data_IF_847829003694
#
_entry.id   IF_847829003694
#
_cell.length_a   1.000
_cell.length_b   1.000
_cell.length_c   1.000
_cell.angle_alpha   90.00
_cell.angle_beta   90.00
_cell.angle_gamma   90.00
#
_symmetry.space_group_name_H-M   'P 1'
#
loop_
_entity.id
_entity.type
_entity.pdbx_description
1 polymer ?
#
# COMPACT_ATOMS: atom_id res chain seq x y z
N UNK A 1 -31.15 12.40 -4.77
CA UNK A 1 -29.77 11.46 -4.56
C UNK A 1 -30.30 10.60 -3.55
N UNK A 2 -30.84 10.64 -2.13
CA UNK A 2 -31.50 10.18 -1.23
C UNK A 2 -32.34 8.94 -1.66
N UNK A 3 -32.90 9.16 -2.57
CA UNK A 3 -34.15 7.96 -3.66
C UNK A 3 -33.13 7.35 -3.63
N UNK A 4 -32.40 7.24 -4.76
CA UNK A 4 -31.49 6.25 -5.12
C UNK A 4 -30.81 5.68 -4.18
N UNK A 5 -30.08 6.05 -3.05
CA UNK A 5 -30.01 5.06 -1.76
C UNK A 5 -30.30 3.84 -1.28
N UNK A 6 -32.06 5.27 -0.97
CA UNK A 6 -33.28 4.14 -0.44
C UNK A 6 -33.71 3.32 -1.88
N UNK A 7 -33.18 3.49 -2.67
CA UNK A 7 -33.75 2.04 -3.66
C UNK A 7 -32.79 0.93 -3.76
N UNK A 8 -31.39 1.24 -3.38
CA UNK A 8 -30.29 0.16 -3.05
C UNK A 8 -30.58 -0.30 -1.45
N UNK A 9 -31.29 0.27 -0.65
CA UNK A 9 -31.64 0.06 0.38
C UNK A 9 -32.81 -1.54 0.75
N UNK A 10 -33.61 -0.71 -0.75
CA UNK A 10 -35.10 -1.79 -0.74
C UNK A 10 -34.68 -2.93 -0.98
N UNK A 11 -33.68 -2.84 -2.21
CA UNK A 11 -32.89 -4.01 -3.07
C UNK A 11 -31.91 -5.20 -1.72
N UNK A 12 -32.17 -4.40 -0.53
CA UNK A 12 -31.00 -5.11 0.13
C UNK A 12 -29.30 -5.17 -0.93
N UNK A 13 -29.25 -5.08 -1.18
CA UNK A 13 -27.79 -5.12 -2.02
C UNK A 13 -26.21 -5.11 -1.06
N UNK A 14 -25.83 -6.50 -1.52
CA UNK A 14 -24.62 -6.33 -0.71
C UNK A 14 -23.69 -5.54 -0.67
N UNK A 15 -23.40 -4.60 -2.43
CA UNK A 15 -22.48 -3.99 -2.48
C UNK A 15 -23.13 -2.66 -2.72
N UNK A 16 -22.36 -1.73 -1.87
CA UNK A 16 -22.90 -0.40 -2.42
C UNK A 16 -21.73 0.36 -2.53
N UNK A 17 -21.54 1.27 -3.10
CA UNK A 17 -20.40 2.42 -4.02
C UNK A 17 -21.28 3.87 -4.29
N UNK A 18 -20.73 4.71 -3.52
CA UNK A 18 -21.01 5.70 -3.66
C UNK A 18 -20.06 7.04 -3.47
N UNK A 19 -19.96 7.22 -4.43
CA UNK A 19 -18.58 8.57 -5.39
C UNK A 19 -19.52 10.00 -5.72
N UNK A 20 -18.95 10.64 -4.35
CA UNK A 20 -19.42 12.22 -4.57
C UNK A 20 -18.17 12.96 -4.67
N UNK A 21 -17.21 12.47 -4.97
CA UNK A 21 -15.68 13.17 -5.31
C UNK A 21 -16.04 14.10 -6.16
N UNK A 22 -15.79 15.54 -6.75
CA UNK A 22 -15.76 16.55 -7.38
C UNK A 22 -14.85 17.29 -8.14
N UNK A 23 -14.11 16.88 -9.22
CA UNK A 23 -12.80 16.84 -10.06
C UNK A 23 -12.18 18.64 -9.60
N UNK A 24 -13.13 19.58 -9.33
CA UNK A 24 -12.46 20.73 -9.09
C UNK A 24 -11.76 20.75 -7.90
N UNK A 25 -11.56 19.56 -7.13
CA UNK A 25 -10.30 19.33 -5.85
C UNK A 25 -8.98 19.59 -6.53
N UNK A 26 -8.37 20.74 -6.67
CA UNK A 26 -7.27 20.45 -6.83
C UNK A 26 -6.17 19.59 -5.77
N UNK A 27 -5.53 18.84 -6.67
CA UNK A 27 -4.70 17.72 -5.89
C UNK A 27 -3.71 18.60 -4.73
N UNK A 28 -3.52 19.86 -4.91
CA UNK A 28 -2.64 20.99 -4.42
C UNK A 28 -3.28 22.08 -3.29
N UNK A 29 -4.19 21.97 -2.98
CA UNK A 29 -5.22 22.62 -2.19
C UNK A 29 -6.02 22.01 -1.14
N UNK A 30 -5.29 21.49 -0.52
CA UNK A 30 -6.12 20.81 0.88
C UNK A 30 -6.79 21.47 1.76
N UNK A 31 -6.74 22.73 2.07
CA UNK A 31 -6.91 23.87 2.68
C UNK A 31 -8.71 23.88 2.46
N UNK A 32 -9.17 23.83 1.49
CA UNK A 32 -10.41 24.62 1.06
C UNK A 32 -11.48 23.77 1.27
N UNK A 33 -11.75 22.23 1.02
CA UNK A 33 -12.13 21.27 1.11
C UNK A 33 -13.50 20.23 2.12
N UNK A 34 -12.72 21.18 3.46
CA UNK A 34 -12.83 20.48 4.34
C UNK A 34 -14.62 20.37 4.94
N UNK A 35 -15.34 21.48 3.53
CA UNK A 35 -16.78 21.76 4.17
C UNK A 35 -18.22 20.65 3.94
N UNK A 36 -17.92 19.78 2.79
CA UNK A 36 -19.26 19.45 1.60
C UNK A 36 -19.13 17.83 1.48
N UNK A 37 -18.67 17.28 2.69
CA UNK A 37 -18.68 15.79 2.77
C UNK A 37 -19.75 15.43 2.86
N UNK A 38 -20.28 14.33 1.67
CA UNK A 38 -21.84 13.94 2.01
C UNK A 38 -21.84 12.91 2.87
N UNK A 39 -22.65 12.84 3.93
CA UNK A 39 -23.22 12.45 4.86
C UNK A 39 -24.05 11.09 4.78
N UNK A 40 -23.53 9.93 5.32
CA UNK A 40 -23.73 8.54 5.41
C UNK A 40 -25.39 8.82 6.08
N UNK A 41 -26.38 8.17 5.14
CA UNK A 41 -28.01 8.18 6.15
C UNK A 41 -28.34 7.63 6.96
N UNK A 42 -28.57 7.78 7.89
CA UNK A 42 -28.83 6.68 8.92
C UNK A 42 -29.68 5.28 8.69
N UNK A 43 -30.26 5.36 7.54
CA UNK A 43 -31.03 3.91 7.05
C UNK A 43 -30.33 3.25 6.61
N UNK A 44 -28.88 3.62 5.99
CA UNK A 44 -27.98 2.39 5.40
C UNK A 44 -27.67 1.70 6.54
N UNK A 45 -27.10 2.62 8.04
CA UNK A 45 -26.93 1.55 8.79
C UNK A 45 -27.96 0.80 9.88
N UNK A 46 -28.99 1.31 9.49
CA UNK A 46 -30.47 0.35 9.95
C UNK A 46 -30.93 -0.74 9.15
N UNK A 47 -31.09 -0.20 8.01
CA UNK A 47 -31.58 -1.06 6.81
C UNK A 47 -31.34 -2.15 6.21
N UNK A 48 -29.23 -1.70 5.94
CA UNK A 48 -28.58 -2.14 4.63
C UNK A 48 -27.48 -3.01 5.38
N UNK A 49 -26.94 -2.63 6.46
CA UNK A 49 -25.99 -2.60 7.24
C UNK A 49 -25.87 -4.56 7.79
N UNK A 50 -26.89 -5.02 7.77
CA UNK A 50 -26.92 -6.89 7.81
C UNK A 50 -26.48 -7.73 6.98
N UNK A 51 -26.16 -7.21 5.64
CA UNK A 51 -26.36 -7.66 4.82
C UNK A 51 -25.26 -7.51 3.71
N UNK A 52 -24.84 -6.18 3.55
CA UNK A 52 -23.48 -5.32 3.37
C UNK A 52 -22.38 -6.20 3.44
N UNK A 53 -21.64 -6.51 2.40
CA UNK A 53 -20.72 -7.11 2.03
C UNK A 53 -19.34 -6.34 1.26
N UNK A 54 -19.86 -5.32 0.55
CA UNK A 54 -19.05 -4.41 0.52
C UNK A 54 -19.37 -2.72 0.57
N UNK A 55 -18.50 -1.86 1.35
CA UNK A 55 -18.81 -0.30 1.52
C UNK A 55 -17.84 0.09 0.50
N UNK A 56 -17.90 1.56 -0.40
CA UNK A 56 -16.68 2.30 -1.16
C UNK A 56 -17.49 3.28 -0.77
N UNK A 57 -16.41 4.77 -0.53
CA UNK A 57 -17.40 5.67 0.30
C UNK A 57 -16.28 6.94 -0.45
N UNK A 58 -16.53 7.76 -1.32
CA UNK A 58 -15.79 8.63 -1.93
C UNK A 58 -16.68 10.00 -1.27
N UNK A 59 -15.45 10.58 -1.06
CA UNK A 59 -16.04 12.33 -0.29
C UNK A 59 -17.23 12.15 0.66
N UNK A 60 -17.38 11.11 1.65
CA UNK A 60 -18.22 10.84 2.72
C UNK A 60 -17.89 10.92 3.80
N UNK A 61 -18.97 12.14 4.32
CA UNK A 61 -18.82 11.41 6.04
C UNK A 61 -19.76 10.49 6.87
N UNK A 62 -19.19 10.26 7.79
CA UNK A 62 -19.97 8.51 7.89
C UNK A 62 -19.77 8.37 9.79
N UNK A 63 -20.78 7.76 10.67
CA UNK A 63 -20.48 7.87 12.21
C UNK A 63 -19.51 6.86 12.57
N UNK A 64 -18.45 6.55 12.69
CA UNK A 64 -17.73 5.17 12.55
C UNK A 64 -18.42 4.31 14.07
N UNK A 65 -18.86 4.82 15.05
CA UNK A 65 -20.06 4.28 16.20
C UNK A 65 -20.76 3.25 15.38
N UNK A 66 -21.55 3.51 14.24
CA UNK A 66 -22.07 3.03 13.84
C UNK A 66 -22.15 1.87 12.89
N UNK A 67 -20.27 1.93 12.82
CA UNK A 67 -20.28 0.49 11.93
C UNK A 67 -20.29 -0.19 12.88
N UNK A 68 -20.48 -1.24 13.62
CA UNK A 68 -20.92 -2.15 14.72
C UNK A 68 -21.73 -2.58 14.32
N UNK A 69 -23.07 -1.98 13.00
CA UNK A 69 -24.20 -3.00 12.56
C UNK A 69 -23.67 -3.65 11.13
N UNK A 70 -22.72 -3.63 11.10
CA UNK A 70 -21.91 -4.14 9.64
C UNK A 70 -21.45 -5.16 9.90
N UNK A 71 -22.28 -6.58 9.98
CA UNK A 71 -21.79 -7.63 10.57
C UNK A 71 -21.53 -8.41 9.41
N UNK A 72 -21.51 -8.12 8.23
CA UNK A 72 -21.14 -8.77 7.39
C UNK A 72 -20.14 -8.53 6.60
N UNK A 73 -19.55 -6.63 6.82
CA UNK A 73 -18.95 -6.23 5.50
C UNK A 73 -17.27 -6.72 5.94
N UNK A 74 -17.37 -6.96 4.65
CA UNK A 74 -15.52 -8.09 4.10
C UNK A 74 -15.06 -6.72 3.43
N UNK A 75 -15.55 -5.90 2.84
CA UNK A 75 -14.71 -4.94 1.77
C UNK A 75 -15.08 -3.45 2.30
N UNK A 76 -14.22 -2.54 2.72
CA UNK A 76 -14.42 -1.37 3.20
C UNK A 76 -13.31 -0.44 2.64
N UNK A 77 -13.67 0.55 1.34
CA UNK A 77 -13.19 1.39 0.53
C UNK A 77 -13.24 2.85 1.06
N UNK A 78 -12.57 3.54 1.37
CA UNK A 78 -12.60 4.87 2.06
C UNK A 78 -11.34 6.07 1.12
N UNK A 79 -12.61 6.73 0.10
CA UNK A 79 -11.54 7.50 -0.44
C UNK A 79 -11.84 9.45 -0.19
N UNK A 80 -10.84 10.49 -0.35
CA UNK A 80 -10.97 11.38 0.34
C UNK A 80 -11.66 11.66 0.86
N UNK A 81 -11.64 11.04 2.40
CA UNK A 81 -11.79 11.55 3.61
C UNK A 81 -10.99 12.02 4.82
N UNK A 82 -11.36 12.34 5.46
CA UNK A 82 -10.63 12.73 6.45
C UNK A 82 -10.77 11.94 7.91
N UNK A 83 -9.44 11.41 8.09
CA UNK A 83 -9.31 10.20 8.49
C UNK A 83 -8.32 10.24 9.24
N UNK A 84 -8.46 9.72 10.82
CA UNK A 84 -6.98 9.70 11.82
C UNK A 84 -6.96 8.47 12.38
N UNK A 85 -5.76 7.87 12.61
CA UNK A 85 -5.44 6.61 12.92
C UNK A 85 -6.65 5.96 13.81
N UNK A 86 -7.36 7.18 15.12
CA UNK A 86 -7.91 6.42 15.83
C UNK A 86 -9.19 5.91 15.33
N UNK A 87 -9.93 6.66 14.07
CA UNK A 87 -10.88 6.35 13.51
C UNK A 87 -10.69 5.09 12.68
N UNK A 88 -9.55 4.87 12.07
CA UNK A 88 -9.07 3.25 11.24
C UNK A 88 -9.02 2.56 12.27
N UNK A 89 -8.65 2.65 13.86
CA UNK A 89 -8.95 1.46 14.60
C UNK A 89 -10.25 1.07 14.78
N UNK A 90 -10.76 2.14 15.55
CA UNK A 90 -12.51 1.67 15.40
C UNK A 90 -13.41 1.27 14.45
N UNK A 91 -12.86 1.78 13.03
CA UNK A 91 -13.51 0.95 12.12
C UNK A 91 -12.91 -0.71 12.19
N UNK A 92 -11.79 -0.87 12.13
CA UNK A 92 -10.77 -2.21 12.20
C UNK A 92 -11.87 -3.47 13.51
N UNK A 93 -12.02 -2.44 14.65
CA UNK A 93 -12.54 -3.02 15.97
C UNK A 93 -14.33 -3.22 15.90
N UNK A 94 -15.13 -2.80 15.00
CA UNK A 94 -16.70 -2.73 14.68
C UNK A 94 -16.95 -3.38 13.46
N UNK A 95 -15.74 -3.63 12.19
CA UNK A 95 -15.89 -4.62 11.05
C UNK A 95 -14.99 -6.28 11.76
N UNK A 96 -15.14 -6.79 12.62
CA UNK A 96 -13.99 -8.45 12.85
C UNK A 96 -14.09 -9.27 11.75
N UNK A 97 -14.92 -8.87 10.49
CA UNK A 97 -14.92 -9.50 9.37
C UNK A 97 -14.09 -8.98 8.57
N UNK A 98 -13.14 -8.10 8.25
CA UNK A 98 -13.46 -7.17 7.44
C UNK A 98 -11.98 -7.94 6.79
N UNK A 99 -12.09 -8.42 5.36
CA UNK A 99 -11.33 -8.80 4.64
C UNK A 99 -10.39 -8.19 4.06
N UNK A 100 -10.80 -7.19 3.08
CA UNK A 100 -10.13 -6.24 2.67
C UNK A 100 -10.16 -4.51 3.39
N UNK A 101 -9.14 -3.62 3.68
CA UNK A 101 -9.47 -2.47 3.93
C UNK A 101 -8.45 -1.71 2.33
N UNK A 102 -9.29 -0.65 1.98
CA UNK A 102 -8.80 0.47 1.01
C UNK A 102 -8.51 1.52 1.72
N UNK A 103 -7.80 2.74 1.75
CA UNK A 103 -7.55 4.35 1.87
C UNK A 103 -6.65 4.80 1.03
N UNK A 104 -7.60 6.03 0.27
CA UNK A 104 -7.38 6.29 -0.92
C UNK A 104 -7.44 8.08 -1.14
N UNK A 105 -6.44 8.50 -0.78
CA UNK A 105 -6.35 10.03 -0.79
C UNK A 105 -7.01 10.59 0.39
N UNK A 106 -6.66 10.18 1.83
CA UNK A 106 -7.02 10.35 3.06
C UNK A 106 -6.56 11.27 3.74
N UNK A 107 -6.52 12.10 4.71
CA UNK A 107 -5.79 13.00 4.74
C UNK A 107 -6.17 13.30 6.62
N UNK A 108 -4.76 13.55 7.22
CA UNK A 108 -4.85 13.71 9.08
C UNK A 108 -4.53 12.48 9.33
N UNK A 109 -4.05 11.04 8.47
CA UNK A 109 -3.34 10.00 9.23
C UNK A 109 -1.70 10.18 9.47
N UNK A 110 -1.30 10.75 10.82
CA UNK A 110 0.15 10.70 11.25
C UNK A 110 0.56 9.56 11.01
N UNK A 111 0.38 8.25 11.35
CA UNK A 111 0.79 6.89 11.72
C UNK A 111 -0.58 6.22 11.46
N UNK A 112 -0.15 4.79 10.83
CA UNK A 112 -1.02 3.81 10.69
C UNK A 112 -0.88 2.49 11.40
N UNK A 113 -1.64 2.15 12.52
CA UNK A 113 -1.87 0.82 12.80
C UNK A 113 -2.85 -0.37 12.69
N UNK A 114 -2.42 -1.19 11.91
CA UNK A 114 -3.90 -1.73 11.71
C UNK A 114 -3.29 -3.09 12.73
N UNK A 115 -4.08 -3.42 13.04
CA UNK A 115 -4.39 -5.20 13.83
C UNK A 115 -5.61 -5.44 13.52
N UNK A 116 -5.82 -6.61 12.60
CA UNK A 116 -7.00 -7.07 12.04
C UNK A 116 -6.67 -8.53 11.63
N UNK A 117 -7.15 -9.37 12.41
CA UNK A 117 -6.31 -10.64 11.92
C UNK A 117 -7.32 -11.45 10.84
N UNK A 118 -8.31 -10.94 10.35
CA UNK A 118 -8.68 -11.38 9.01
C UNK A 118 -8.92 -10.83 8.06
N UNK A 119 -7.89 -9.59 7.68
CA UNK A 119 -7.50 -8.96 6.84
C UNK A 119 -6.61 -9.45 5.83
N UNK A 120 -6.89 -9.79 4.78
CA UNK A 120 -6.37 -10.60 3.55
C UNK A 120 -5.55 -9.56 2.68
N UNK A 121 -6.30 -8.44 2.35
CA UNK A 121 -5.84 -7.40 1.26
C UNK A 121 -6.15 -5.75 1.93
N UNK A 122 -4.57 -4.97 1.95
CA UNK A 122 -4.29 -3.70 2.91
C UNK A 122 -4.01 -3.10 1.10
N UNK A 123 -4.76 -1.91 1.09
CA UNK A 123 -4.28 -0.75 0.45
C UNK A 123 -4.26 0.59 0.92
N UNK A 124 -3.23 1.42 0.85
CA UNK A 124 -3.17 2.62 1.05
C UNK A 124 -2.62 3.37 0.18
N UNK A 125 -3.12 4.58 -0.98
CA UNK A 125 -3.10 4.74 -2.09
C UNK A 125 -3.37 6.67 -1.98
N UNK A 126 -1.45 6.95 -2.06
CA UNK A 126 -1.53 8.44 -1.64
C UNK A 126 -2.22 9.36 -1.09
N UNK A 127 -2.65 8.43 0.50
CA UNK A 127 -2.88 9.25 1.93
C UNK A 127 -2.02 10.68 2.54
N UNK A 128 -2.29 11.15 2.97
CA UNK A 128 -1.15 12.42 3.15
C UNK A 128 -1.00 12.58 4.81
N UNK A 129 -0.33 13.41 4.75
CA UNK A 129 0.34 13.83 6.30
C UNK A 129 0.53 12.32 6.71
N UNK A 130 1.23 11.07 6.23
CA UNK A 130 1.47 10.03 7.03
C UNK A 130 2.90 9.71 6.70
N UNK A 131 3.43 10.73 8.25
CA UNK A 131 4.91 11.14 7.77
C UNK A 131 6.30 10.48 8.36
N UNK A 132 5.27 8.80 9.58
CA UNK A 132 6.43 8.04 9.73
C UNK A 132 6.38 6.78 9.70
N UNK A 133 5.13 5.84 9.79
CA UNK A 133 5.03 4.54 9.89
C UNK A 133 3.98 4.20 9.79
N UNK A 134 3.72 2.61 8.93
CA UNK A 134 2.73 1.56 9.52
C UNK A 134 3.20 0.96 9.91
N UNK A 135 2.58 0.36 11.07
CA UNK A 135 2.18 -0.42 11.62
C UNK A 135 1.67 -1.86 11.04
N UNK A 136 1.80 -3.07 10.73
CA UNK A 136 0.30 -4.24 10.24
C UNK A 136 1.01 -5.50 11.16
N UNK A 137 -0.26 -5.77 11.77
CA UNK A 137 -0.62 -7.41 12.87
C UNK A 137 -1.43 -7.54 12.38
N UNK A 138 -1.50 -8.43 11.10
CA UNK A 138 -2.63 -9.24 10.29
C UNK A 138 -2.01 -10.39 9.44
N UNK A 139 -2.39 -11.35 10.27
CA UNK A 139 -1.52 -13.05 9.96
C UNK A 139 -1.84 -13.21 8.75
N UNK A 140 -2.99 -12.51 8.21
CA UNK A 140 -3.85 -13.54 6.96
C UNK A 140 -3.57 -12.79 5.84
N UNK A 141 -2.59 -10.95 5.93
CA UNK A 141 -2.71 -10.84 4.79
C UNK A 141 -1.63 -11.01 3.53
N UNK A 142 -2.34 -11.13 2.16
CA UNK A 142 -2.03 -11.31 1.38
C UNK A 142 -1.23 -10.49 0.69
N UNK A 143 -2.33 -9.69 -0.03
CA UNK A 143 -2.15 -8.29 -0.23
C UNK A 143 -1.51 -7.06 0.22
N UNK A 144 -0.30 -6.90 -0.04
CA UNK A 144 -0.44 -4.93 0.08
C UNK A 144 -0.19 -4.28 -1.04
N UNK A 145 -0.67 -3.02 -1.13
CA UNK A 145 -0.69 -1.99 -1.83
C UNK A 145 -0.25 -0.45 -0.89
N UNK A 146 0.88 -0.41 -0.92
CA UNK A 146 1.56 1.16 -0.61
C UNK A 146 1.54 2.01 -1.84
N UNK A 147 1.15 3.63 -2.06
CA UNK A 147 1.42 4.36 -2.82
C UNK A 147 1.62 5.67 -2.15
N UNK A 148 2.48 6.44 -1.74
CA UNK A 148 2.90 7.30 -1.21
C UNK A 148 4.68 7.82 -0.92
N UNK A 149 4.84 8.43 -0.12
CA UNK A 149 6.18 9.08 0.16
C UNK A 149 6.52 7.77 0.95
N UNK A 150 8.31 7.93 0.58
CA UNK A 150 8.55 6.45 1.38
C UNK A 150 8.26 6.53 3.25
N UNK A 151 8.03 5.41 3.24
CA UNK A 151 7.83 5.50 4.86
C UNK A 151 8.44 3.84 5.33
N UNK A 152 8.39 3.81 7.01
CA UNK A 152 8.91 2.60 7.57
C UNK A 152 7.85 1.81 7.71
N UNK A 153 7.92 0.63 6.94
CA UNK A 153 6.58 -0.38 6.98
C UNK A 153 7.17 -1.42 8.00
N UNK A 154 6.42 -1.63 9.05
CA UNK A 154 6.67 -2.80 10.70
C UNK A 154 5.20 -3.68 10.17
N UNK A 155 6.03 -4.62 9.62
CA UNK A 155 4.66 -5.72 9.48
C UNK A 155 5.10 -6.77 10.57
N UNK A 156 4.36 -7.17 11.68
CA UNK A 156 4.68 -8.26 12.81
C UNK A 156 4.84 -9.74 12.41
N UNK A 157 3.95 -9.89 11.61
CA UNK A 157 4.30 -11.14 10.79
C UNK A 157 3.85 -11.53 9.57
N UNK A 158 4.86 -11.70 8.62
CA UNK A 158 4.72 -11.00 7.49
C UNK A 158 4.84 -12.90 6.28
N UNK A 159 4.78 -14.00 7.45
CA UNK A 159 4.79 -14.91 6.35
C UNK A 159 3.57 -15.07 5.58
N UNK A 160 3.11 -14.52 5.31
CA UNK A 160 1.37 -14.61 4.55
C UNK A 160 1.84 -13.76 3.55
N UNK A 161 2.29 -12.68 3.36
CA UNK A 161 2.13 -11.85 1.65
C UNK A 161 2.97 -12.49 0.62
N UNK A 162 1.55 -12.48 -0.32
CA UNK A 162 2.16 -13.21 -1.62
C UNK A 162 2.49 -11.83 -2.44
N UNK A 163 1.61 -11.10 -2.65
CA UNK A 163 1.92 -9.53 -3.66
C UNK A 163 1.91 -8.67 -2.94
N UNK A 164 2.63 -7.72 -3.34
CA UNK A 164 3.31 -6.17 -2.60
C UNK A 164 3.84 -5.52 -4.24
N UNK A 165 2.70 -4.42 -4.17
CA UNK A 165 2.78 -3.68 -5.36
C UNK A 165 3.25 -1.67 -4.48
N UNK A 166 4.38 -1.47 -4.40
CA UNK A 166 4.93 -0.21 -4.05
C UNK A 166 5.12 0.89 -5.16
N UNK A 167 4.65 1.98 -4.94
CA UNK A 167 4.17 3.11 -5.49
C UNK A 167 4.53 4.44 -5.08
N UNK A 168 6.24 4.69 -4.67
CA UNK A 168 6.63 5.79 -4.57
C UNK A 168 6.88 7.30 -5.53
N UNK A 169 5.88 7.05 -6.35
CA UNK A 169 5.80 7.91 -7.36
C UNK A 169 5.87 9.76 -6.59
N UNK A 170 5.07 9.85 -5.27
CA UNK A 170 5.05 11.14 -4.78
C UNK A 170 6.15 11.75 -4.19
N UNK A 171 6.68 12.84 -5.43
CA UNK A 171 7.66 13.76 -4.95
C UNK A 171 8.36 14.04 -3.42
N UNK A 172 8.73 13.55 -2.68
CA UNK A 172 9.28 15.07 -1.26
C UNK A 172 10.67 14.62 -1.40
N UNK A 173 11.14 15.60 -1.16
CA UNK A 173 13.20 14.86 -1.04
C UNK A 173 13.09 14.83 0.40
N UNK A 174 14.28 13.32 0.03
CA UNK A 174 14.65 12.63 0.86
C UNK A 174 15.30 13.29 2.19
N UNK A 175 14.45 14.02 2.81
CA UNK A 175 15.07 14.65 4.18
C UNK A 175 16.08 13.62 4.91
N UNK A 176 15.35 12.22 5.08
CA UNK A 176 15.50 10.93 5.79
C UNK A 176 16.29 9.81 5.19
N UNK A 177 17.24 10.07 4.54
CA UNK A 177 17.15 8.40 3.45
C UNK A 177 18.34 7.72 4.49
N UNK A 178 18.68 8.39 5.30
CA UNK A 178 19.44 7.77 6.63
C UNK A 178 18.91 6.49 7.15
N UNK A 179 17.46 7.01 7.24
CA UNK A 179 16.71 6.54 8.50
C UNK A 179 15.90 5.33 7.27
N UNK A 180 15.51 5.69 6.31
CA UNK A 180 14.79 4.82 5.67
C UNK A 180 15.49 3.84 5.11
N UNK A 181 16.93 3.44 4.89
CA UNK A 181 17.51 2.19 5.05
C UNK A 181 18.37 1.94 5.58
N UNK A 182 18.29 2.44 7.26
CA UNK A 182 18.46 1.76 8.84
C UNK A 182 17.21 1.04 9.12
N UNK A 183 15.81 1.41 8.21
CA UNK A 183 14.67 1.28 9.30
C UNK A 183 14.19 -0.24 8.32
N UNK A 184 14.32 -0.21 6.71
CA UNK A 184 14.07 -1.41 5.77
C UNK A 184 15.07 -2.10 5.60
N UNK A 185 16.43 -2.13 5.65
CA UNK A 185 17.12 -2.90 5.33
C UNK A 185 18.64 -3.31 6.48
N UNK A 186 18.14 -2.40 7.65
CA UNK A 186 19.18 -2.55 8.71
C UNK A 186 20.99 -1.80 8.39
N UNK A 187 20.64 -0.90 7.41
CA UNK A 187 22.08 -0.13 7.13
C UNK A 187 22.20 1.38 7.89
N UNK A 188 23.19 1.49 8.19
CA UNK A 188 23.85 3.15 8.38
C UNK A 188 24.23 3.88 7.07
N UNK A 189 23.97 4.91 6.60
CA UNK A 189 24.41 5.62 5.65
C UNK A 189 25.97 5.90 5.50
N UNK A 190 26.53 5.98 6.67
CA UNK A 190 28.61 5.83 7.01
C UNK A 190 28.84 4.86 5.95
N UNK A 191 28.18 3.34 6.08
CA UNK A 191 28.43 2.30 5.14
C UNK A 191 28.00 2.37 4.09
N UNK A 192 27.23 3.71 3.25
CA UNK A 192 26.81 3.36 1.78
C UNK A 192 27.95 4.07 0.99
N UNK A 193 28.79 5.02 1.55
CA UNK A 193 30.09 5.19 0.77
C UNK A 193 30.54 4.55 -0.45
N UNK A 194 30.28 3.41 -0.21
CA UNK A 194 30.64 2.41 -1.48
C UNK A 194 29.28 1.64 -1.35
N UNK A 195 28.85 1.73 -2.72
CA UNK A 195 27.83 0.74 -3.40
C UNK A 195 28.14 -1.01 -3.14
N UNK A 196 29.46 -0.72 -3.78
CA UNK A 196 30.21 -1.75 -3.89
C UNK A 196 30.19 -2.88 -2.53
N UNK A 197 30.31 -2.57 -1.34
CA UNK A 197 30.22 -2.82 -0.13
C UNK A 197 28.92 -3.55 1.00
N UNK A 198 27.84 -2.58 0.35
CA UNK A 198 26.75 -2.74 0.35
C UNK A 198 25.78 -3.81 -0.19
N UNK A 199 26.30 -4.07 -1.14
CA UNK A 199 25.99 -5.36 -2.36
C UNK A 199 26.64 -6.56 -1.91
N UNK A 200 27.65 -6.66 -1.08
CA UNK A 200 28.62 -7.69 -0.71
C UNK A 200 28.10 -7.78 0.98
N UNK A 201 27.14 -7.05 1.77
CA UNK A 201 27.36 -7.47 2.76
C UNK A 201 25.78 -7.97 3.06
N UNK A 202 25.42 -8.39 4.31
CA UNK A 202 24.39 -9.20 4.84
C UNK A 202 23.28 -8.18 5.40
N UNK A 203 22.05 -7.99 5.05
CA UNK A 203 21.42 -7.12 5.63
C UNK A 203 20.87 -7.80 7.13
N UNK A 204 20.55 -7.28 8.20
CA UNK A 204 20.73 -7.76 9.53
C UNK A 204 19.36 -8.09 9.35
N UNK A 205 18.51 -7.46 8.79
CA UNK A 205 16.64 -8.59 9.24
C UNK A 205 16.03 -8.09 7.53
N UNK A 206 16.46 -9.60 6.72
CA UNK A 206 15.18 -9.90 5.75
C UNK A 206 13.75 -10.27 6.51
N UNK A 207 13.32 -9.56 6.18
CA UNK A 207 12.12 -10.05 6.13
C UNK A 207 11.52 -11.21 5.58
N UNK A 208 10.93 -12.38 6.58
CA UNK A 208 10.25 -13.61 5.73
C UNK A 208 9.49 -13.69 5.39
N UNK A 209 8.64 -12.89 5.00
CA UNK A 209 7.99 -13.13 2.92
C UNK A 209 8.76 -13.22 2.35
N UNK A 210 9.96 -12.18 2.34
CA UNK A 210 10.53 -12.18 0.86
C UNK A 210 11.22 -13.46 0.29
N UNK A 211 11.71 -14.07 1.50
CA UNK A 211 12.32 -15.26 1.18
C UNK A 211 11.31 -16.61 1.08
N UNK A 212 10.36 -16.57 1.80
CA UNK A 212 9.02 -17.73 1.87
C UNK A 212 7.76 -17.94 1.20
N UNK A 213 7.47 -16.60 1.29
CA UNK A 213 6.09 -16.40 0.49
C UNK A 213 5.65 -15.36 -0.87
N UNK A 214 6.78 -14.65 -0.68
CA UNK A 214 6.57 -12.91 -1.53
C UNK A 214 6.80 -13.75 -3.38
N UNK A 215 6.13 -13.60 -3.67
CA UNK A 215 5.69 -14.19 -5.46
C UNK A 215 6.11 -12.96 -6.05
N UNK A 216 4.52 -11.84 -6.10
CA UNK A 216 4.82 -10.68 -6.62
C UNK A 216 5.41 -9.22 -6.09
N UNK A 217 6.28 -8.39 -7.14
CA UNK A 217 6.45 -7.41 -6.52
C UNK A 217 6.61 -6.45 -7.70
N UNK A 218 5.65 -5.43 -7.41
CA UNK A 218 5.30 -4.41 -8.71
C UNK A 218 6.03 -3.01 -7.90
N UNK A 219 6.95 -2.39 -8.53
CA UNK A 219 7.67 -1.09 -8.33
C UNK A 219 7.05 0.05 -8.89
N UNK A 220 6.38 0.77 -8.46
CA UNK A 220 6.22 2.35 -9.51
C UNK A 220 6.57 3.26 -9.29
N UNK A 221 6.91 4.61 -10.32
CA UNK A 221 7.25 5.56 -9.82
C UNK A 221 8.65 5.42 -9.91
N UNK A 222 9.39 4.76 -10.24
CA UNK A 222 10.93 4.27 -10.29
C UNK A 222 11.98 5.84 -11.12
N UNK A 223 12.54 6.73 -10.33
CA UNK A 223 13.00 7.42 -10.94
C UNK A 223 14.65 7.60 -11.15
N UNK A 224 14.97 5.66 -10.66
CA UNK A 224 16.36 5.42 -10.72
C UNK A 224 17.21 6.27 -9.19
N UNK A 225 17.09 6.60 -8.50
CA UNK A 225 17.34 7.15 -7.34
C UNK A 225 18.11 5.84 -6.44
N UNK A 226 19.07 6.19 -5.38
CA UNK A 226 19.59 5.19 -5.31
C UNK A 226 18.88 4.62 -3.80
N UNK A 227 18.25 5.12 -3.26
CA UNK A 227 17.27 4.13 -2.19
C UNK A 227 16.37 3.33 -3.24
N UNK A 228 15.77 3.54 -4.40
CA UNK A 228 14.90 2.51 -4.96
C UNK A 228 16.17 1.26 -5.89
N UNK A 229 16.84 2.25 -6.10
CA UNK A 229 17.79 0.57 -6.14
C UNK A 229 18.24 -0.34 -5.32
N UNK A 230 18.22 -0.03 -4.05
CA UNK A 230 18.69 -0.57 -2.91
C UNK A 230 17.31 -1.65 -2.48
N UNK A 231 16.31 -0.56 -2.66
CA UNK A 231 15.15 -1.50 -2.30
C UNK A 231 15.47 -2.75 -3.64
N UNK A 232 15.30 -2.75 -5.05
CA UNK A 232 15.28 -3.28 -5.82
C UNK A 232 16.64 -4.47 -5.41
N UNK A 233 17.60 -4.15 -5.21
CA UNK A 233 18.75 -5.11 -5.23
C UNK A 233 18.70 -5.81 -3.78
N UNK A 234 17.52 -5.88 -2.85
CA UNK A 234 17.27 -6.34 -1.98
C UNK A 234 16.45 -7.79 -2.31
N UNK A 235 15.28 -7.16 -3.07
CA UNK A 235 14.13 -7.94 -3.30
C UNK A 235 14.87 -9.67 -4.53
N UNK A 236 15.77 -8.54 -5.41
CA UNK A 236 16.60 -9.84 -6.32
C UNK A 236 17.41 -10.54 -5.09
N UNK A 237 18.31 -9.83 -4.23
CA UNK A 237 18.96 -10.59 -3.57
C UNK A 237 17.97 -11.89 -2.40
N UNK A 238 17.75 -11.73 -1.74
CA UNK A 238 16.65 -12.50 -0.70
C UNK A 238 15.32 -12.52 -1.67
N UNK A 239 14.62 -12.34 -2.66
CA UNK A 239 13.23 -12.90 -2.51
C UNK A 239 13.49 -14.22 -3.65
N UNK A 240 13.75 -15.37 -3.06
CA UNK A 240 14.23 -16.65 -3.58
C UNK A 240 12.72 -16.90 -3.88
N UNK A 241 11.19 -16.63 -3.41
CA UNK A 241 10.06 -17.35 -4.03
C UNK A 241 9.57 -16.70 -5.03
N UNK A 242 10.23 -15.28 -5.57
CA UNK A 242 9.46 -14.42 -6.49
C UNK A 242 8.90 -14.96 -7.63
N UNK A 243 7.91 -14.78 -8.25
CA UNK A 243 8.00 -15.62 -9.37
C UNK A 243 7.71 -14.55 -10.51
N UNK A 244 7.36 -13.00 -10.52
CA UNK A 244 7.31 -12.07 -10.95
C UNK A 244 7.86 -10.62 -10.42
N UNK A 245 8.53 -10.27 -10.96
CA UNK A 245 8.62 -8.61 -10.56
C UNK A 245 8.57 -7.45 -11.60
N UNK A 246 8.00 -6.17 -11.31
CA UNK A 246 8.00 -5.27 -12.36
C UNK A 246 8.20 -3.89 -12.03
N UNK A 247 9.26 -3.50 -12.41
CA UNK A 247 10.08 -1.49 -12.70
C UNK A 247 9.05 -1.04 -13.62
N UNK A 248 8.54 -0.10 -13.05
CA UNK A 248 7.45 0.84 -13.80
C UNK A 248 8.30 2.40 -13.26
N UNK A 249 8.57 2.76 -14.71
CA UNK A 249 9.48 3.97 -14.45
C UNK A 249 8.57 5.39 -15.30
N UNK A 250 7.88 6.19 -14.80
CA UNK A 250 7.41 7.56 -15.06
C UNK A 250 8.33 8.33 -16.19
N UNK A 251 9.70 8.25 -16.50
CA UNK A 251 10.36 8.84 -17.58
C UNK A 251 10.48 8.22 -18.21
N UNK A 252 10.98 6.59 -18.17
CA UNK A 252 10.94 6.09 -19.57
C UNK A 252 9.65 4.80 -19.27
N UNK A 253 9.27 4.64 -20.72
CA UNK A 253 7.91 3.67 -20.57
C UNK A 253 8.69 2.54 -21.26
N UNK A 254 9.68 2.27 -20.51
CA UNK A 254 10.32 0.67 -20.42
C UNK A 254 9.72 -0.01 -19.39
N UNK A 255 9.13 -1.03 -18.95
CA UNK A 255 8.63 -2.07 -18.20
C UNK A 255 9.96 -2.70 -18.46
N UNK A 256 10.60 -2.88 -16.99
CA UNK A 256 11.80 -4.09 -16.41
C UNK A 256 10.43 -5.23 -16.23
N UNK A 257 10.14 -6.12 -17.04
CA UNK A 257 9.25 -7.19 -16.62
C UNK A 257 10.69 -8.38 -16.07
N UNK A 258 10.91 -9.03 -15.23
CA UNK A 258 11.70 -10.12 -15.38
C UNK A 258 10.98 -11.39 -14.51
N UNK A 259 11.33 -12.42 -14.97
CA UNK A 259 11.09 -13.60 -14.17
C UNK A 259 12.36 -14.33 -13.14
N UNK A 260 12.41 -14.75 -11.88
CA UNK A 260 13.48 -14.36 -11.25
C UNK A 260 14.42 -15.49 -11.40
N UNK A 261 13.94 -16.43 -12.25
CA UNK A 261 15.21 -17.71 -13.25
C UNK A 261 15.96 -16.69 -14.28
N UNK A 262 15.33 -15.72 -15.24
CA UNK A 262 15.97 -14.90 -16.04
C UNK A 262 17.64 -14.00 -14.56
N UNK A 263 16.92 -13.58 -13.82
CA UNK A 263 18.27 -13.03 -12.99
C UNK A 263 19.02 -13.90 -12.07
N UNK A 264 18.78 -15.07 -11.90
CA UNK A 264 19.48 -16.11 -11.49
C UNK A 264 20.72 -16.02 -12.66
N UNK A 265 19.94 -16.59 -13.97
CA UNK A 265 21.02 -16.42 -15.02
C UNK A 265 21.96 -15.05 -14.69
N UNK A 266 21.08 -14.26 -14.93
CA UNK A 266 21.98 -12.24 -15.05
C UNK A 266 23.00 -12.47 -13.49
N UNK A 267 22.55 -13.23 -12.15
CA UNK A 267 23.13 -13.36 -11.42
C UNK A 267 24.56 -14.03 -11.47
N UNK A 268 24.45 -15.23 -11.94
CA UNK A 268 25.50 -16.11 -12.78
C UNK A 268 26.38 -15.06 -13.92
N UNK A 269 25.94 -14.36 -14.45
CA UNK A 269 26.20 -13.85 -15.29
C UNK A 269 27.26 -12.32 -15.21
N UNK A 270 26.24 -11.57 -13.88
CA UNK A 270 26.58 -10.19 -13.27
C UNK A 270 28.10 -10.58 -12.42
N UNK A 271 28.44 -12.09 -11.97
CA UNK A 271 29.93 -12.05 -11.35
C UNK A 271 31.02 -12.68 -12.78
N UNK A 272 30.33 -12.19 -13.96
CA UNK A 272 31.24 -12.14 -15.15
C UNK A 272 31.89 -10.87 -15.68
N UNK A 273 30.47 -9.60 -14.97
CA UNK A 273 30.67 -8.43 -16.52
C UNK A 273 29.95 -6.99 -15.30
N UNK A 274 30.10 -5.76 -15.54
CA UNK A 274 30.04 -4.57 -15.81
C UNK A 274 28.49 -4.72 -16.38
N UNK A 275 27.52 -3.69 -15.77
CA UNK A 275 26.58 -3.14 -16.71
C UNK A 275 26.78 -2.56 -18.16
N UNK A 276 27.64 -2.41 -19.39
CA UNK A 276 27.66 -2.46 -20.40
C UNK A 276 26.69 -2.90 -21.53
N UNK A 277 25.69 -2.51 -21.25
CA UNK A 277 24.60 -2.85 -22.81
C UNK A 277 24.11 -4.34 -23.34
N UNK A 278 23.41 -4.62 -22.30
CA UNK A 278 22.32 -5.80 -22.49
C UNK A 278 22.46 -5.71 -24.46
N UNK A 279 22.95 -6.96 -24.75
CA UNK A 279 22.87 -7.22 -26.62
C UNK A 279 21.28 -7.47 -26.76
N UNK A 280 21.11 -6.58 -27.98
CA UNK A 280 19.70 -7.03 -28.71
C UNK A 280 19.18 -8.64 -28.77
N UNK A 281 18.38 -8.89 -27.96
CA UNK A 281 18.08 -10.65 -28.31
C UNK A 281 17.73 -11.71 -27.41
N UNK A 282 17.48 -10.42 -26.34
CA UNK A 282 16.77 -11.58 -24.72
C UNK A 282 15.70 -10.55 -24.52
N UNK A 283 14.62 -10.60 -25.32
CA UNK A 283 13.18 -10.39 -25.12
C UNK A 283 11.78 -11.43 -25.00
#
# INVERSE_FOLDING_TARGET
>A
MHHCIGFAVACRVKVLDLDFFVPSWNEMSLEDHHGDLFGLPLFVYKDLAENLESLNLLSCNFLVARFKSFRALKNLSLGWVNLTTSVVTALLTNCPVLESLSLKRCWVLDYLDISAPSLTSLVVDKCLNLERVIRVDARTLRFLKYSGTVISLWIEDLRSIVEAVLDFGLKFEFRDREKILRDFLGYNIDSLLHYHDFMMSEPKDVYPCVSTTLKVVEVKGFKGGIDEFLVLGYFIRYGTVLEKWSLLSPRRKTLLVGSVWGLIIAKRLCNCCYFRELPAGWL
#
